data_IF_226867667323
#
_entry.id   IF_226867667323
#
_cell.length_a   1.000
_cell.length_b   1.000
_cell.length_c   1.000
_cell.angle_alpha   90.00
_cell.angle_beta   90.00
_cell.angle_gamma   90.00
#
_symmetry.space_group_name_H-M   'P 1'
#
loop_
_entity.id
_entity.type
_entity.pdbx_description
1 polymer ?
#
# COMPACT_ATOMS: atom_id res chain seq x y z
N UNK A 1 10.29 13.71 5.97
CA UNK A 1 11.11 13.32 5.43
C UNK A 1 9.93 11.85 5.50
N UNK A 2 10.02 11.82 3.60
CA UNK A 2 9.09 10.58 3.37
C UNK A 2 9.59 9.03 4.22
N UNK A 3 8.57 8.14 4.36
CA UNK A 3 9.12 7.13 5.45
C UNK A 3 8.73 6.57 3.93
N UNK A 4 9.72 5.04 3.34
CA UNK A 4 9.87 4.15 2.53
C UNK A 4 9.27 2.62 3.87
N UNK A 5 7.67 2.51 3.36
CA UNK A 5 7.20 1.48 4.39
C UNK A 5 7.66 -0.43 3.22
N UNK A 6 7.91 -1.04 2.98
CA UNK A 6 7.94 -2.43 2.23
C UNK A 6 6.97 -3.42 3.21
N UNK A 7 5.93 -4.01 2.17
CA UNK A 7 4.88 -5.15 2.92
C UNK A 7 5.70 -6.36 2.54
N UNK A 8 5.63 -7.16 3.80
CA UNK A 8 6.65 -8.54 3.72
C UNK A 8 5.90 -9.35 3.17
N UNK A 9 4.54 -8.95 2.74
CA UNK A 9 3.46 -10.66 1.67
C UNK A 9 3.73 -10.30 0.84
N UNK A 10 3.42 -9.37 0.25
CA UNK A 10 3.63 -8.80 -1.30
C UNK A 10 4.45 -7.79 -1.94
N UNK A 11 5.33 -7.61 -1.00
CA UNK A 11 6.73 -6.59 -1.54
C UNK A 11 6.72 -5.29 -1.71
N UNK A 12 5.29 -5.33 -1.81
CA UNK A 12 4.98 -3.72 -1.98
C UNK A 12 5.55 -2.58 -1.70
N UNK A 13 6.74 -1.65 -2.26
CA UNK A 13 6.77 -0.04 -1.65
C UNK A 13 5.54 0.41 -1.40
N UNK A 14 5.49 1.48 -0.22
CA UNK A 14 5.05 2.52 0.03
C UNK A 14 5.28 3.47 0.52
N UNK A 15 5.62 4.74 0.13
CA UNK A 15 6.46 5.69 0.00
C UNK A 15 5.13 6.63 1.21
N UNK A 16 5.62 6.94 2.41
CA UNK A 16 4.17 7.35 3.38
C UNK A 16 4.90 8.65 3.72
N UNK A 17 3.49 9.73 3.41
CA UNK A 17 4.18 11.42 4.06
C UNK A 17 4.99 12.66 2.99
N UNK A 18 4.85 11.97 1.96
CA UNK A 18 5.07 12.65 0.85
C UNK A 18 4.05 13.69 0.57
N UNK A 19 4.51 15.23 -0.25
CA UNK A 19 3.88 16.09 -0.10
C UNK A 19 2.50 15.70 -1.26
N UNK A 20 1.33 15.63 -1.00
CA UNK A 20 0.15 15.52 -1.95
C UNK A 20 -0.27 13.73 -1.25
N UNK A 21 0.20 12.85 -0.41
CA UNK A 21 -0.39 12.05 0.25
C UNK A 21 0.70 11.17 0.33
N UNK A 22 0.70 9.61 0.30
CA UNK A 22 0.94 8.46 0.34
C UNK A 22 0.53 8.44 -1.14
N UNK A 23 1.92 7.39 -1.82
CA UNK A 23 2.56 6.75 -2.91
C UNK A 23 2.74 5.43 -3.14
N UNK A 24 2.54 4.78 -3.63
CA UNK A 24 2.53 3.01 -3.67
C UNK A 24 3.33 3.03 -4.86
N UNK A 25 4.29 2.43 -4.40
CA UNK A 25 5.04 1.90 -5.78
C UNK A 25 5.02 0.12 -6.30
N UNK A 26 4.42 -0.09 -7.32
CA UNK A 26 4.17 -1.41 -7.94
C UNK A 26 5.62 -2.22 -8.08
N UNK A 27 5.61 -3.40 -8.58
CA UNK A 27 6.92 -4.17 -9.47
C UNK A 27 6.36 -3.79 -10.54
N UNK A 28 5.23 -4.02 -11.01
CA UNK A 28 4.72 -3.30 -12.68
C UNK A 28 3.92 -2.23 -13.04
N UNK A 29 4.06 -1.19 -13.95
CA UNK A 29 2.76 -0.34 -14.02
C UNK A 29 3.02 0.98 -13.39
N UNK A 30 2.47 1.70 -12.90
CA UNK A 30 2.01 2.93 -12.98
C UNK A 30 2.38 2.93 -11.61
N UNK A 31 2.63 3.93 -10.36
CA UNK A 31 2.43 4.52 -9.10
C UNK A 31 0.94 4.05 -9.11
N UNK A 32 0.32 3.80 -7.32
CA UNK A 32 -1.03 4.60 -7.29
C UNK A 32 -0.70 4.53 -5.71
N UNK A 33 -2.31 4.51 -5.07
CA UNK A 33 -1.91 4.62 -3.43
C UNK A 33 -2.74 3.47 -2.87
N UNK A 34 -2.93 3.57 -1.85
CA UNK A 34 -3.43 2.83 -0.76
C UNK A 34 -4.80 1.84 -1.16
N UNK A 35 -5.54 2.58 -1.75
CA UNK A 35 -7.00 2.05 -2.18
C UNK A 35 -6.57 1.22 -3.25
N UNK A 36 -5.53 1.50 -4.29
CA UNK A 36 -5.42 1.06 -5.76
C UNK A 36 -4.48 -0.65 -5.28
N UNK A 37 -3.74 -0.55 -3.92
CA UNK A 37 -2.71 -1.35 -4.15
C UNK A 37 -3.63 -2.36 -2.71
N UNK A 38 -4.55 -1.95 -1.89
CA UNK A 38 -5.76 -2.67 -1.83
C UNK A 38 -6.49 -3.53 -2.76
N UNK A 39 -6.95 -2.83 -3.59
CA UNK A 39 -8.09 -3.43 -4.90
C UNK A 39 -7.29 -4.56 -5.98
N UNK A 40 -5.92 -4.23 -6.08
CA UNK A 40 -4.82 -5.09 -6.81
C UNK A 40 -4.44 -6.36 -6.21
N UNK A 41 -3.94 -5.98 -5.03
CA UNK A 41 -2.98 -6.56 -4.10
C UNK A 41 -3.27 -7.34 -2.89
N UNK A 42 -3.25 -6.72 -2.04
CA UNK A 42 -3.85 -6.82 -0.35
C UNK A 42 -5.06 -7.36 -0.31
N UNK A 43 -6.27 -7.20 -1.66
CA UNK A 43 -7.58 -7.94 -1.02
C UNK A 43 -7.30 -9.64 -1.32
N UNK A 44 -6.58 -10.37 -2.41
CA UNK A 44 -6.07 -11.26 -2.80
C UNK A 44 -5.21 -12.05 -1.67
N UNK A 45 -4.42 -11.48 -1.05
CA UNK A 45 -3.48 -11.72 -0.26
C UNK A 45 -3.82 -11.44 0.88
N UNK A 46 -4.62 -12.48 1.68
CA UNK A 46 -5.12 -11.99 3.21
C UNK A 46 -4.48 -12.71 4.15
N UNK A 47 -3.43 -12.65 4.05
CA UNK A 47 -1.85 -13.29 4.77
C UNK A 47 -1.89 -12.37 6.22
N UNK A 48 -1.58 -12.76 7.35
CA UNK A 48 -1.43 -12.29 8.15
C UNK A 48 -0.23 -11.31 7.90
N UNK A 49 -0.18 -9.99 8.39
CA UNK A 49 2.03 -9.00 8.06
C UNK A 49 0.81 -8.26 6.67
N UNK A 50 0.04 -8.17 5.81
CA UNK A 50 0.28 -7.15 4.83
C UNK A 50 -0.06 -5.83 5.31
N UNK A 51 0.74 -4.84 5.46
CA UNK A 51 0.69 -3.48 5.98
C UNK A 51 -0.18 -2.50 5.18
N UNK A 52 -0.85 -3.04 4.30
CA UNK A 52 -2.21 -2.22 3.73
C UNK A 52 -3.48 -3.04 3.93
N UNK A 53 -3.26 -3.67 5.35
CA UNK A 53 -4.46 -4.07 5.95
C UNK A 53 -5.80 -3.61 6.07
N UNK A 54 -5.77 -2.37 6.61
CA UNK A 54 -6.30 -0.85 6.63
C UNK A 54 -7.33 -0.42 5.78
N UNK A 55 -6.72 -1.03 4.39
CA UNK A 55 -7.86 -0.35 3.39
C UNK A 55 -9.72 -0.61 3.74
N UNK A 56 -9.94 -1.55 4.55
CA UNK A 56 -10.96 -2.07 5.47
C UNK A 56 -11.36 -0.61 6.20
N UNK A 57 -10.22 0.19 6.69
CA UNK A 57 -10.89 1.24 8.18
C UNK A 57 -10.59 2.40 7.72
N UNK A 58 -10.83 2.90 6.06
CA UNK A 58 -11.12 4.39 6.28
C UNK A 58 -12.41 4.68 6.25
N UNK A 59 -13.50 4.37 6.92
CA UNK A 59 -15.12 4.86 7.38
C UNK A 59 -14.81 6.06 8.57
N UNK A 60 -14.31 7.21 9.03
CA UNK A 60 -15.54 7.44 9.68
C UNK A 60 -14.24 9.01 9.58
#
# INVERSE_FOLDING_TARGET
>A
MPETKICPVCGVKILAGVIGGDRVLFSAGPPGDRAKLWARVCQYNQKPGCINSDGRNKKV
#
